data_IF_630285753565
#
_entry.id   IF_630285753565
#
_cell.length_a   1.000
_cell.length_b   1.000
_cell.length_c   1.000
_cell.angle_alpha   90.00
_cell.angle_beta   90.00
_cell.angle_gamma   90.00
#
_symmetry.space_group_name_H-M   'P 1'
#
loop_
_entity.id
_entity.type
_entity.pdbx_description
1 polymer ?
#
# COMPACT_ATOMS: atom_id res chain seq x y z
N UNK A 1 13.72 -2.04 0.71
CA UNK A 1 14.23 -2.65 1.69
C UNK A 1 13.92 -1.56 3.09
N UNK A 2 13.34 -2.57 3.98
CA UNK A 2 12.76 -1.66 5.07
C UNK A 2 13.53 -1.61 6.56
N UNK A 3 14.03 -0.57 7.37
CA UNK A 3 14.63 -0.40 8.60
C UNK A 3 14.07 0.68 9.38
N UNK A 4 12.76 0.38 10.50
CA UNK A 4 12.59 1.71 11.51
C UNK A 4 14.03 1.82 12.68
N UNK A 5 14.17 3.20 12.18
CA UNK A 5 15.37 3.33 12.87
C UNK A 5 14.62 4.19 14.16
N UNK A 6 13.21 4.78 14.64
CA UNK A 6 12.98 4.81 15.96
C UNK A 6 11.53 4.44 15.70
N UNK A 7 11.04 3.88 16.76
CA UNK A 7 9.49 2.79 17.02
C UNK A 7 9.42 1.81 15.75
N UNK A 8 8.29 1.30 16.08
CA UNK A 8 8.18 -0.28 15.38
C UNK A 8 7.35 0.12 14.21
N UNK A 9 6.91 -0.48 13.33
CA UNK A 9 6.00 -0.28 11.95
C UNK A 9 5.84 -1.93 12.17
N UNK A 10 4.59 -1.79 10.97
CA UNK A 10 4.37 -3.20 10.66
C UNK A 10 3.43 -2.70 9.20
N UNK A 11 3.55 -3.94 8.40
CA UNK A 11 3.42 -3.68 6.82
C UNK A 11 2.30 -5.13 6.45
N UNK A 12 1.08 -4.14 6.26
CA UNK A 12 0.39 -5.15 6.43
C UNK A 12 0.49 -5.91 4.57
N UNK A 13 0.98 -7.56 4.00
CA UNK A 13 0.87 -7.78 2.92
C UNK A 13 -0.80 -8.15 2.42
N UNK A 14 -0.78 -8.29 1.18
CA UNK A 14 -1.82 -8.88 0.61
C UNK A 14 -1.84 -10.50 -0.14
N UNK A 15 -2.62 -11.36 0.50
CA UNK A 15 -2.18 -12.72 -0.11
C UNK A 15 -3.70 -12.82 -0.47
N UNK A 16 -3.39 -14.40 -0.85
CA UNK A 16 -5.31 -14.90 -1.55
C UNK A 16 -5.90 -15.67 -0.69
N UNK A 17 -5.09 -15.41 0.57
CA UNK A 17 -6.16 -16.19 1.72
C UNK A 17 -6.46 -14.77 2.33
N UNK A 18 -5.86 -13.65 1.96
CA UNK A 18 -6.54 -12.38 3.49
C UNK A 18 -5.16 -11.76 3.85
N UNK A 19 -5.19 -10.86 4.50
CA UNK A 19 -4.03 -10.18 4.67
C UNK A 19 -3.17 -10.56 6.23
N UNK A 20 -2.04 -10.60 5.43
CA UNK A 20 -0.84 -10.83 6.52
C UNK A 20 -0.29 -9.71 7.03
N UNK A 21 0.14 -9.71 8.47
CA UNK A 21 0.70 -8.20 9.23
C UNK A 21 2.27 -8.93 9.46
N UNK A 22 3.08 -8.43 8.42
CA UNK A 22 4.93 -8.54 9.22
C UNK A 22 4.83 -7.34 9.71
N UNK A 23 5.33 -7.49 11.16
CA UNK A 23 6.00 -6.87 12.30
C UNK A 23 7.63 -6.65 11.40
N UNK A 24 7.53 -5.51 11.87
CA UNK A 24 9.21 -5.07 11.45
C UNK A 24 9.73 -3.80 12.57
N UNK A 25 10.26 -4.18 14.03
CA UNK A 25 10.83 -3.72 15.15
C UNK A 25 11.84 -2.79 14.95
N UNK A 26 12.03 -1.68 16.05
CA UNK A 26 12.85 -0.50 15.95
C UNK A 26 14.58 -1.59 16.00
N UNK A 27 15.33 -1.17 14.55
CA UNK A 27 16.01 -1.71 14.44
C UNK A 27 16.21 -2.88 13.23
N UNK A 28 15.22 -3.56 13.43
CA UNK A 28 14.97 -4.91 12.16
C UNK A 28 14.66 -4.40 11.00
N UNK A 29 15.55 -5.08 10.62
CA UNK A 29 15.55 -4.89 9.00
C UNK A 29 14.51 -6.25 8.27
N UNK A 30 14.23 -5.78 7.52
CA UNK A 30 13.21 -6.56 6.59
C UNK A 30 13.16 -6.21 4.86
N UNK A 31 13.47 -7.42 3.72
CA UNK A 31 13.36 -6.96 2.51
C UNK A 31 11.70 -7.84 2.37
N UNK A 32 11.32 -6.90 1.28
CA UNK A 32 9.95 -6.95 0.70
C UNK A 32 10.35 -7.86 -0.22
N UNK A 33 9.99 -8.87 -0.43
CA UNK A 33 9.73 -9.95 -1.89
C UNK A 33 8.96 -8.79 -2.92
N UNK A 34 9.41 -9.18 -4.33
CA UNK A 34 9.28 -8.41 -5.35
C UNK A 34 7.60 -8.58 -5.73
N UNK A 35 6.91 -7.81 -6.20
CA UNK A 35 5.81 -7.99 -6.57
C UNK A 35 4.34 -8.38 -5.60
N UNK A 36 4.77 -8.25 -4.38
CA UNK A 36 4.06 -8.32 -2.95
C UNK A 36 2.89 -7.11 -2.78
N UNK A 37 2.04 -7.38 -3.06
CA UNK A 37 1.63 -6.06 -2.79
C UNK A 37 1.15 -5.63 -0.82
N UNK A 38 1.93 -4.97 -0.55
CA UNK A 38 1.60 -4.30 0.72
C UNK A 38 1.14 -2.92 1.12
N UNK A 39 0.97 -2.59 2.41
CA UNK A 39 0.30 -1.48 2.83
C UNK A 39 1.36 -1.05 4.03
N UNK A 40 2.33 -0.11 4.18
CA UNK A 40 2.77 0.17 5.78
C UNK A 40 2.04 0.86 6.44
N UNK A 41 1.90 0.47 7.60
CA UNK A 41 0.97 1.18 8.92
C UNK A 41 2.50 1.98 9.54
N UNK A 42 2.12 2.86 10.22
CA UNK A 42 3.11 3.49 11.10
C UNK A 42 2.16 4.28 12.43
N UNK A 43 2.01 3.44 13.35
CA UNK A 43 0.93 3.78 14.76
C UNK A 43 1.66 5.36 15.37
N UNK A 44 2.39 5.11 15.82
CA UNK A 44 3.96 5.91 16.18
C UNK A 44 3.77 7.31 15.75
N UNK A 45 3.23 8.60 15.96
CA UNK A 45 3.77 9.38 15.17
C UNK A 45 5.16 10.03 15.55
N UNK A 46 5.84 9.49 16.81
CA UNK A 46 7.18 9.82 16.95
C UNK A 46 8.20 8.61 15.81
N UNK A 47 7.59 7.82 15.24
CA UNK A 47 8.59 6.53 14.61
C UNK A 47 9.42 7.80 13.11
N UNK A 48 10.31 6.62 12.73
CA UNK A 48 11.10 7.16 11.90
C UNK A 48 11.60 5.86 11.39
N UNK A 49 11.85 5.49 9.63
CA UNK A 49 12.32 4.29 9.14
C UNK A 49 12.73 4.90 7.85
N UNK A 50 14.25 4.21 7.72
CA UNK A 50 14.42 4.11 6.10
C UNK A 50 14.48 3.17 5.31
N UNK A 51 13.55 3.55 4.31
CA UNK A 51 13.14 3.08 2.72
C UNK A 51 14.48 2.85 2.06
N UNK A 52 14.55 2.12 1.41
CA UNK A 52 15.30 1.57 0.06
C UNK A 52 14.37 0.81 -0.75
N UNK A 53 14.81 1.81 -2.17
CA UNK A 53 14.06 1.03 -3.21
C UNK A 53 15.31 1.27 -4.62
N UNK A 54 14.67 0.84 -5.70
CA UNK A 54 15.64 0.85 -7.01
C UNK A 54 14.82 2.09 -7.89
N UNK A 55 15.12 3.44 -8.54
CA UNK A 55 14.49 3.85 -9.41
C UNK A 55 14.23 2.94 -10.53
N UNK A 56 13.20 2.91 -10.84
CA UNK A 56 12.26 1.91 -12.17
C UNK A 56 12.78 2.60 -13.55
N UNK A 57 13.42 1.77 -14.53
CA UNK A 57 13.81 2.24 -15.69
C UNK A 57 12.23 2.75 -16.27
N UNK A 58 12.34 3.49 -17.45
CA UNK A 58 11.20 3.84 -18.25
C UNK A 58 10.41 2.31 -19.07
N UNK A 59 8.89 2.40 -18.96
CA UNK A 59 8.36 1.21 -19.19
C UNK A 59 8.43 0.38 -18.08
N UNK A 60 8.86 0.19 -17.16
CA UNK A 60 8.60 -0.48 -15.67
C UNK A 60 7.59 0.65 -14.54
N UNK A 61 6.43 -0.14 -15.02
CA UNK A 61 5.29 0.46 -14.10
C UNK A 61 4.96 -0.68 -12.71
N UNK A 62 4.97 0.69 -11.86
CA UNK A 62 4.25 0.16 -10.31
C UNK A 62 2.49 0.34 -10.63
N UNK A 63 2.20 -0.56 -9.27
CA UNK A 63 0.59 -0.86 -9.02
C UNK A 63 0.29 -0.29 -8.22
N UNK A 64 -1.13 0.66 -7.94
CA UNK A 64 -1.61 0.84 -6.44
C UNK A 64 -2.56 0.17 -6.71
N UNK A 65 -3.32 -0.85 -5.39
CA UNK A 65 -4.03 -1.97 -5.50
C UNK A 65 -4.93 -1.04 -4.15
N UNK A 66 -6.27 -1.58 -4.60
CA UNK A 66 -7.45 -1.43 -3.06
C UNK A 66 -7.90 -3.17 -3.44
N UNK A 67 -8.15 -3.46 -2.08
CA UNK A 67 -8.83 -4.91 -1.52
C UNK A 67 -10.18 -4.46 -1.07
N UNK A 68 -11.23 -5.40 -1.17
CA UNK A 68 -12.51 -5.26 -0.41
C UNK A 68 -12.14 -5.78 0.76
N UNK A 69 -12.29 -4.99 1.83
CA UNK A 69 -12.39 -5.59 2.87
C UNK A 69 -13.35 -6.60 3.69
N UNK A 70 -14.47 -6.98 3.21
CA UNK A 70 -15.50 -8.42 3.09
C UNK A 70 -14.95 -9.54 2.65
N UNK A 71 -14.42 -9.30 1.15
CA UNK A 71 -14.31 -10.53 0.91
C UNK A 71 -12.97 -10.71 -0.27
N UNK A 72 -11.98 -9.99 0.23
CA UNK A 72 -10.32 -10.30 -0.50
C UNK A 72 -10.60 -9.53 -1.97
N UNK A 73 -11.52 -9.43 -3.13
CA UNK A 73 -11.52 -8.99 -4.46
C UNK A 73 -10.64 -7.64 -3.85
N UNK A 74 -9.56 -7.83 -5.64
CA UNK A 74 -9.12 -6.51 -5.58
C UNK A 74 -9.98 -5.51 -6.59
N UNK A 75 -10.31 -4.32 -6.04
CA UNK A 75 -11.50 -3.55 -6.36
C UNK A 75 -11.14 -2.61 -6.90
N UNK A 76 -9.45 -1.99 -7.34
CA UNK A 76 -9.11 -0.94 -8.29
C UNK A 76 -7.79 -0.96 -8.08
N UNK A 77 -7.14 -0.58 -9.37
CA UNK A 77 -5.65 -0.52 -9.65
C UNK A 77 -5.07 0.06 -10.39
N UNK A 78 -4.51 0.72 -10.19
CA UNK A 78 -3.55 1.86 -11.12
C UNK A 78 -2.20 1.56 -11.23
N UNK A 79 -1.63 1.51 -12.65
CA UNK A 79 -0.49 1.32 -13.09
C UNK A 79 0.54 2.77 -13.48
N UNK A 80 1.70 3.03 -12.71
CA UNK A 80 2.00 4.26 -13.46
C UNK A 80 3.23 4.62 -13.31
N UNK A 81 3.66 5.32 -14.12
CA UNK A 81 5.36 5.36 -14.14
C UNK A 81 5.81 6.18 -13.13
N UNK A 82 6.08 5.61 -11.84
CA UNK A 82 6.56 6.88 -10.96
C UNK A 82 7.99 7.36 -11.19
N UNK A 83 8.15 8.59 -10.82
CA UNK A 83 9.19 9.08 -10.70
C UNK A 83 9.47 9.92 -9.80
N UNK A 84 8.77 10.68 -9.60
CA UNK A 84 9.04 11.37 -7.99
C UNK A 84 7.46 10.82 -7.16
N UNK A 85 7.65 9.64 -5.90
CA UNK A 85 6.71 9.68 -4.80
C UNK A 85 5.78 10.61 -4.47
N UNK A 86 6.65 11.47 -4.17
CA UNK A 86 5.75 12.79 -3.00
C UNK A 86 4.99 13.35 -4.63
N UNK A 87 5.35 13.67 -5.48
CA UNK A 87 4.07 14.19 -6.46
C UNK A 87 3.64 13.19 -6.97
N UNK A 88 3.92 12.00 -7.20
CA UNK A 88 2.84 10.98 -8.14
C UNK A 88 2.01 10.15 -7.82
N UNK A 89 1.92 10.12 -6.56
CA UNK A 89 1.27 8.96 -5.54
C UNK A 89 -0.44 9.97 -5.19
N UNK A 90 0.07 11.03 -4.41
CA UNK A 90 -1.25 12.03 -4.07
C UNK A 90 -2.25 11.81 -5.20
N UNK A 91 -2.38 11.98 -6.27
CA UNK A 91 -3.18 12.56 -7.46
C UNK A 91 -4.20 11.08 -7.31
N UNK A 92 -3.02 9.43 -7.46
CA UNK A 92 -3.92 8.53 -7.51
C UNK A 92 -4.74 8.21 -6.50
N UNK A 93 -4.22 8.62 -5.31
CA UNK A 93 -4.80 8.50 -4.02
C UNK A 93 -6.48 9.15 -4.00
N UNK A 94 -6.00 10.66 -4.47
CA UNK A 94 -7.23 11.61 -4.38
C UNK A 94 -8.23 10.96 -5.26
N UNK A 95 -8.02 10.66 -6.79
CA UNK A 95 -8.95 9.77 -7.67
C UNK A 95 -9.65 8.90 -7.08
N UNK A 96 -9.15 7.77 -6.80
CA UNK A 96 -9.55 6.52 -5.75
C UNK A 96 -10.48 6.89 -4.55
N UNK A 97 -10.15 8.33 -3.49
CA UNK A 97 -11.19 8.37 -2.64
C UNK A 97 -12.15 9.43 -3.24
N UNK A 98 -12.10 10.08 -4.51
CA UNK A 98 -13.55 11.07 -4.73
C UNK A 98 -14.42 10.65 -5.64
N UNK A 99 -14.01 9.43 -6.09
CA UNK A 99 -15.09 8.22 -6.68
C UNK A 99 -15.65 6.97 -6.38
N UNK A 100 -16.99 6.84 -5.82
CA UNK A 100 -17.88 5.48 -5.12
C UNK A 100 -17.87 4.37 -6.13
N UNK A 101 -17.76 5.19 -7.51
CA UNK A 101 -18.02 3.70 -8.53
C UNK A 101 -16.85 3.05 -8.34
N UNK A 102 -15.70 3.48 -8.49
CA UNK A 102 -14.17 2.71 -8.52
C UNK A 102 -14.12 2.61 -6.73
N UNK A 103 -14.79 2.34 -5.71
CA UNK A 103 -14.89 1.41 -4.87
C UNK A 103 -15.37 1.09 -4.49
N UNK A 104 -16.24 0.70 -5.25
CA UNK A 104 -17.39 -0.41 -5.55
C UNK A 104 -16.74 -1.44 -5.39
N UNK A 105 -16.64 -2.92 -5.02
CA UNK A 105 -16.45 -3.73 -5.41
C UNK A 105 -17.18 -4.72 -5.89
N UNK A 106 -17.11 -4.90 -7.32
CA UNK A 106 -17.74 -5.76 -8.63
C UNK A 106 -18.16 -7.12 -7.79
N UNK A 107 -17.59 -7.60 -7.03
CA UNK A 107 -17.71 -9.14 -6.64
C UNK A 107 -18.86 -9.20 -5.50
N UNK A 108 -18.73 -8.07 -4.23
CA UNK A 108 -19.80 -8.34 -3.50
C UNK A 108 -20.68 -7.11 -3.33
N UNK A 109 -20.36 -6.16 -4.04
CA UNK A 109 -21.07 -4.75 -4.19
C UNK A 109 -20.87 -4.05 -3.05
N UNK A 110 -19.71 -4.44 -1.80
CA UNK A 110 -19.58 -3.46 -1.06
C UNK A 110 -18.78 -2.46 -1.44
N UNK A 111 -19.00 -0.94 -0.41
CA UNK A 111 -17.41 0.34 -0.65
C UNK A 111 -17.07 0.36 0.01
N UNK A 112 -15.21 0.23 -0.51
CA UNK A 112 -14.42 0.49 -0.09
C UNK A 112 -14.67 1.55 0.76
N UNK A 113 -14.06 1.57 2.02
CA UNK A 113 -14.15 3.07 3.05
C UNK A 113 -13.39 4.21 2.52
N UNK A 114 -12.24 4.26 1.10
CA UNK A 114 -11.51 5.16 0.92
C UNK A 114 -10.20 5.61 2.23
N UNK A 115 -10.31 6.79 2.48
CA UNK A 115 -9.32 7.21 3.71
C UNK A 115 -9.51 6.65 4.95
N UNK A 116 -10.82 6.21 4.75
CA UNK A 116 -11.52 6.01 6.75
C UNK A 116 -10.93 4.60 6.71
N UNK A 117 -10.45 3.76 5.32
CA UNK A 117 -9.71 2.26 5.83
C UNK A 117 -8.59 2.03 6.59
N UNK A 118 -8.46 2.30 8.04
CA UNK A 118 -7.62 2.37 8.97
C UNK A 118 -7.37 0.98 9.78
#
# INVERSE_FOLDING_TARGET
MVLPVRGDMHINLQTDEGVVTQHVREGEMWLLPRNTPHSPQRPDPGSAGVVIERIREEGVLEKFQWYCLNCNHLVHEVELQVRDIVVDLPPVFEQFYADETVRKCDNCGAVHPGKAAR
#
